data_IF_081528102146
#
_entry.id   IF_081528102146
#
_cell.length_a   1.000
_cell.length_b   1.000
_cell.length_c   1.000
_cell.angle_alpha   90.00
_cell.angle_beta   90.00
_cell.angle_gamma   90.00
#
_symmetry.space_group_name_H-M   'P 1'
#
loop_
_entity.id
_entity.type
_entity.pdbx_description
1 polymer ?
#
# COMPACT_ATOMS: atom_id res chain seq x y z
N UNK A 1 23.99 20.00 -12.32
CA UNK A 1 22.40 19.01 -11.92
C UNK A 1 22.54 19.78 -10.79
N UNK A 2 21.47 20.21 -10.42
CA UNK A 2 21.26 20.67 -8.86
C UNK A 2 20.83 19.12 -8.37
N UNK A 3 22.00 19.19 -7.36
CA UNK A 3 21.82 18.03 -6.40
C UNK A 3 21.23 18.21 -5.41
N UNK A 4 19.68 18.36 -5.32
CA UNK A 4 18.63 19.24 -4.75
C UNK A 4 18.94 17.34 -3.07
N UNK A 5 19.25 18.30 -2.23
CA UNK A 5 19.72 16.81 -1.29
C UNK A 5 18.19 16.74 -0.59
N UNK A 6 17.40 15.19 -0.49
CA UNK A 6 16.94 15.14 -0.26
C UNK A 6 17.08 14.47 1.48
N UNK A 7 15.66 14.86 2.18
CA UNK A 7 16.43 14.64 3.41
C UNK A 7 15.12 13.36 3.90
N UNK A 8 15.48 12.31 4.22
CA UNK A 8 14.72 11.19 4.74
C UNK A 8 14.36 10.99 6.53
N UNK A 9 13.70 11.29 6.70
CA UNK A 9 13.30 12.10 8.19
C UNK A 9 12.01 11.18 8.96
N UNK A 10 12.57 10.31 10.29
CA UNK A 10 11.48 9.70 11.25
C UNK A 10 10.67 10.73 11.49
N UNK A 11 9.30 10.39 11.29
CA UNK A 11 8.49 10.57 12.28
C UNK A 11 8.02 11.04 13.56
N UNK A 12 9.28 9.98 14.53
CA UNK A 12 9.30 10.48 15.44
C UNK A 12 10.17 12.23 16.04
N UNK A 13 11.28 11.80 14.53
CA UNK A 13 12.07 13.65 14.64
C UNK A 13 11.32 14.43 14.81
N UNK A 14 9.73 14.59 14.11
CA UNK A 14 8.82 15.86 14.15
C UNK A 14 8.40 16.58 15.45
N UNK A 15 8.48 17.84 15.34
CA UNK A 15 7.54 18.18 16.59
C UNK A 15 6.07 18.74 16.00
N UNK A 16 4.94 18.75 17.49
CA UNK A 16 3.33 18.44 17.11
C UNK A 16 3.15 19.14 15.55
N UNK A 17 3.37 20.41 15.89
CA UNK A 17 3.05 21.36 14.73
C UNK A 17 3.14 20.59 13.45
N UNK A 18 4.67 19.99 13.02
CA UNK A 18 4.86 19.69 11.80
C UNK A 18 4.17 18.16 11.40
N UNK A 19 3.85 17.59 12.77
CA UNK A 19 3.18 16.38 12.75
C UNK A 19 1.72 16.76 11.72
N UNK A 20 1.11 17.15 12.68
CA UNK A 20 -0.61 17.81 12.38
C UNK A 20 -0.62 18.13 11.13
N UNK A 21 0.43 19.28 10.51
CA UNK A 21 0.67 19.55 9.17
C UNK A 21 0.54 18.30 8.03
N UNK A 22 1.73 17.54 8.79
CA UNK A 22 2.11 16.19 7.71
C UNK A 22 0.54 15.63 7.48
N UNK A 23 -0.07 14.93 8.28
CA UNK A 23 -1.29 13.73 8.48
C UNK A 23 -2.41 15.19 7.41
N UNK A 24 -2.43 16.14 7.01
CA UNK A 24 -3.20 16.75 6.60
C UNK A 24 -2.60 16.98 4.91
N UNK A 25 -1.01 16.84 4.96
CA UNK A 25 -0.52 16.86 3.85
C UNK A 25 -0.43 15.08 3.06
N UNK A 26 -0.38 14.12 3.88
CA UNK A 26 -0.42 12.67 3.53
C UNK A 26 -1.97 12.42 2.71
N UNK A 27 -3.28 12.87 3.47
CA UNK A 27 -4.76 13.45 2.91
C UNK A 27 -4.86 13.61 1.34
N UNK A 28 -3.69 14.76 1.24
CA UNK A 28 -3.99 15.53 -0.28
C UNK A 28 -2.62 14.57 -1.04
N UNK A 29 -1.87 14.03 -0.70
CA UNK A 29 -1.00 13.00 -1.86
C UNK A 29 -1.77 11.53 -1.91
N UNK A 30 -2.63 11.21 -0.80
CA UNK A 30 -3.54 9.81 -1.24
C UNK A 30 -4.01 10.16 -2.37
N UNK A 31 -3.90 9.52 -3.85
CA UNK A 31 -4.80 9.95 -4.70
C UNK A 31 -5.98 8.42 -4.97
N UNK A 32 -5.83 7.84 -4.01
CA UNK A 32 -6.62 6.79 -3.55
C UNK A 32 -8.10 7.00 -4.30
N UNK A 33 -9.40 5.64 -4.58
CA UNK A 33 -10.16 5.69 -5.06
C UNK A 33 -10.98 6.20 -3.49
N UNK A 34 -12.18 7.03 -3.68
CA UNK A 34 -12.93 7.63 -2.18
C UNK A 34 -13.55 6.35 -1.83
N UNK A 35 -13.65 5.10 -2.29
CA UNK A 35 -14.31 4.20 -2.10
C UNK A 35 -13.40 3.25 -1.02
N UNK A 36 -12.15 3.53 -1.32
CA UNK A 36 -10.77 2.47 -0.36
C UNK A 36 -10.66 3.12 0.61
N UNK A 37 -11.45 4.26 1.17
CA UNK A 37 -11.32 4.41 2.64
C UNK A 37 -13.00 3.70 3.45
N UNK A 38 -13.56 3.63 3.24
CA UNK A 38 -14.54 2.71 3.51
C UNK A 38 -14.40 1.38 4.12
N UNK A 39 -13.04 0.80 3.81
CA UNK A 39 -12.43 -0.10 4.19
C UNK A 39 -11.95 -0.26 5.62
N UNK A 40 -13.00 -1.16 6.55
CA UNK A 40 -12.80 -1.21 7.71
C UNK A 40 -11.70 -1.49 8.28
N UNK A 41 -10.61 -1.52 8.40
CA UNK A 41 -9.54 -2.43 8.49
C UNK A 41 -8.73 -1.14 8.68
N UNK A 42 -8.47 -0.47 7.57
CA UNK A 42 -7.93 0.92 7.23
C UNK A 42 -8.69 1.91 8.12
N UNK A 43 -9.53 2.08 8.13
CA UNK A 43 -10.86 2.91 9.55
C UNK A 43 -9.69 2.64 10.77
N UNK A 44 -10.02 1.29 11.27
CA UNK A 44 -9.85 0.94 12.41
C UNK A 44 -8.02 1.09 12.98
N UNK A 45 -7.15 1.00 11.89
CA UNK A 45 -5.80 1.12 12.33
C UNK A 45 -4.87 1.53 12.15
N UNK A 46 -5.12 2.81 10.63
CA UNK A 46 -4.41 3.27 10.16
C UNK A 46 -4.19 4.81 10.96
N UNK A 47 -4.94 5.18 11.11
CA UNK A 47 -4.04 6.55 12.08
C UNK A 47 -3.44 5.97 13.34
N UNK A 48 -3.81 5.18 13.87
CA UNK A 48 -2.73 4.07 15.41
C UNK A 48 -1.94 4.05 14.86
N UNK A 49 -1.14 4.21 13.86
CA UNK A 49 0.08 3.44 13.45
C UNK A 49 1.05 4.85 13.06
N UNK A 50 0.74 5.92 13.45
CA UNK A 50 1.27 7.11 13.64
C UNK A 50 1.94 7.51 15.03
N UNK A 51 0.86 6.28 16.12
CA UNK A 51 1.33 6.43 17.83
C UNK A 51 2.01 5.26 18.17
N UNK A 52 1.22 4.30 17.43
CA UNK A 52 1.89 2.44 17.96
C UNK A 52 3.56 2.35 17.28
N UNK A 53 3.88 2.69 16.22
CA UNK A 53 4.76 2.54 15.01
C UNK A 53 5.25 3.86 14.33
N UNK A 54 5.57 5.03 15.37
CA UNK A 54 6.17 5.86 15.21
C UNK A 54 7.15 6.44 14.74
N UNK A 55 7.55 5.32 15.04
CA UNK A 55 9.55 4.44 14.83
C UNK A 55 9.67 4.52 13.17
N UNK A 56 8.66 4.01 12.67
CA UNK A 56 8.85 3.49 10.86
C UNK A 56 7.50 3.97 10.43
N UNK A 57 6.81 5.29 10.70
CA UNK A 57 6.83 6.23 9.43
C UNK A 57 7.94 7.41 9.42
N UNK A 58 7.90 7.43 7.80
CA UNK A 58 8.91 8.32 7.55
C UNK A 58 8.86 9.67 6.52
N UNK A 59 9.36 10.65 6.16
CA UNK A 59 8.85 11.74 4.93
C UNK A 59 10.19 11.62 4.42
N UNK A 60 10.03 12.30 3.11
CA UNK A 60 10.80 12.80 2.51
C UNK A 60 10.75 14.51 1.86
N UNK A 61 11.88 14.95 2.21
CA UNK A 61 11.76 16.63 2.10
C UNK A 61 12.83 17.17 1.41
N UNK A 62 12.61 17.83 0.37
CA UNK A 62 13.48 18.82 -0.23
C UNK A 62 13.50 20.04 -0.28
N UNK A 63 14.21 20.94 0.66
CA UNK A 63 14.12 22.38 1.24
C UNK A 63 13.13 22.76 1.95
N UNK A 64 12.59 22.05 2.53
CA UNK A 64 11.26 21.74 3.42
C UNK A 64 10.06 21.49 3.01
N UNK A 65 10.00 21.15 1.61
CA UNK A 65 9.03 21.09 0.43
C UNK A 65 8.43 19.09 1.02
N UNK A 66 7.51 18.75 1.23
CA UNK A 66 7.07 17.36 1.59
C UNK A 66 7.14 16.76 -0.01
N UNK A 67 7.88 15.88 -0.27
CA UNK A 67 8.29 15.12 -1.86
C UNK A 67 7.35 13.84 -1.65
N UNK A 68 7.70 12.67 -0.24
CA UNK A 68 6.69 11.58 -0.36
C UNK A 68 6.82 11.39 1.17
N UNK A 69 5.74 10.47 1.33
CA UNK A 69 5.65 9.96 3.16
C UNK A 69 5.49 8.49 2.96
N UNK A 70 5.79 7.56 3.46
CA UNK A 70 6.23 6.15 3.75
C UNK A 70 5.99 5.20 5.02
N UNK A 71 4.79 4.98 4.72
CA UNK A 71 4.31 4.11 5.90
C UNK A 71 4.97 2.65 6.03
N UNK A 72 5.62 1.86 7.11
CA UNK A 72 6.28 0.98 7.11
C UNK A 72 5.99 0.27 8.63
N UNK A 73 5.01 -1.10 8.97
CA UNK A 73 4.89 -1.65 10.24
C UNK A 73 5.45 -2.83 10.62
N UNK A 74 5.99 -3.31 11.75
CA UNK A 74 7.09 -4.41 11.79
C UNK A 74 6.18 -5.20 12.17
N UNK A 75 6.36 -6.61 12.03
CA UNK A 75 5.70 -7.72 11.63
C UNK A 75 6.45 -9.05 12.31
N UNK A 76 5.67 -10.05 13.16
CA UNK A 76 6.56 -11.40 13.22
C UNK A 76 6.11 -12.46 12.05
N UNK A 77 6.87 -12.98 11.29
CA UNK A 77 6.83 -13.93 10.74
C UNK A 77 6.95 -15.26 11.10
N UNK A 78 6.31 -15.94 11.02
CA UNK A 78 6.97 -17.91 11.19
C UNK A 78 7.09 -18.36 9.79
N UNK A 79 8.08 -19.26 9.59
CA UNK A 79 8.91 -19.72 8.45
C UNK A 79 7.39 -20.47 7.42
N UNK A 80 6.25 -20.69 8.10
CA UNK A 80 4.96 -20.80 7.10
C UNK A 80 4.57 -19.98 6.76
N UNK A 81 4.39 -19.12 7.24
CA UNK A 81 3.82 -17.27 7.18
C UNK A 81 4.13 -16.93 5.85
N UNK A 82 5.85 -16.87 6.19
CA UNK A 82 6.71 -16.24 4.95
C UNK A 82 6.64 -17.05 4.16
N UNK A 83 6.99 -18.69 3.86
CA UNK A 83 7.24 -18.98 2.91
C UNK A 83 5.57 -19.05 1.68
N UNK A 84 4.46 -18.45 2.43
CA UNK A 84 3.30 -18.20 1.89
C UNK A 84 2.68 -16.80 2.28
N UNK A 85 2.72 -16.11 2.17
CA UNK A 85 2.23 -15.13 2.93
C UNK A 85 0.64 -14.44 2.12
N UNK A 86 -0.13 -14.13 3.23
CA UNK A 86 -1.43 -14.48 3.38
C UNK A 86 -2.33 -13.78 1.91
N UNK A 87 -3.22 -13.77 1.57
CA UNK A 87 -4.24 -13.40 0.52
C UNK A 87 -4.85 -12.36 1.64
N UNK A 88 -4.82 -11.96 2.95
CA UNK A 88 -5.45 -10.77 3.03
C UNK A 88 -4.71 -9.33 2.60
N UNK A 89 -3.46 -9.12 2.18
CA UNK A 89 -2.13 -8.07 1.32
C UNK A 89 -2.38 -7.28 2.39
N UNK A 90 -2.61 -5.91 2.24
CA UNK A 90 -2.00 -5.49 2.94
C UNK A 90 -3.17 -4.54 4.52
N UNK A 91 -4.08 -5.24 4.58
CA UNK A 91 -5.33 -5.39 5.11
C UNK A 91 -4.60 -6.09 6.83
N UNK A 92 -4.37 -7.97 6.31
CA UNK A 92 -3.42 -8.66 6.74
C UNK A 92 -2.54 -8.10 7.10
N UNK A 93 -1.89 -7.42 6.87
CA UNK A 93 -0.40 -6.65 7.63
C UNK A 93 -0.48 -5.84 8.56
N UNK A 94 -1.45 -5.06 8.38
CA UNK A 94 -2.09 -4.03 9.39
C UNK A 94 -2.60 -4.59 10.45
N UNK A 95 -3.60 -5.88 10.40
CA UNK A 95 -4.27 -6.76 11.46
C UNK A 95 -3.24 -7.36 12.54
N UNK A 96 -2.40 -7.86 11.49
CA UNK A 96 -1.70 -8.63 12.41
C UNK A 96 -0.76 -7.81 12.65
N UNK A 97 0.56 -6.77 12.46
CA UNK A 97 1.31 -5.69 13.15
C UNK A 97 0.93 -5.27 14.23
N UNK A 98 -0.92 -5.30 14.75
CA UNK A 98 -1.27 -4.86 15.67
C UNK A 98 -1.55 -6.05 16.88
N UNK A 99 -1.59 -6.62 16.20
CA UNK A 99 -2.46 -8.29 17.04
C UNK A 99 -0.37 -8.70 17.36
N UNK A 100 0.23 -8.83 17.00
CA UNK A 100 1.48 -8.87 17.25
C UNK A 100 2.07 -7.98 18.48
N UNK A 101 2.11 -6.90 17.97
CA UNK A 101 2.26 -5.84 19.41
C UNK A 101 1.74 -5.47 20.20
N UNK A 102 0.28 -5.81 20.55
CA UNK A 102 -0.48 -6.41 21.60
C UNK A 102 0.28 -7.64 22.17
N UNK A 103 0.82 -8.30 21.68
CA UNK A 103 1.21 -9.70 22.19
C UNK A 103 2.57 -9.64 22.40
N UNK A 104 3.35 -8.44 22.20
CA UNK A 104 4.78 -8.40 22.32
C UNK A 104 5.72 -9.26 21.91
N UNK A 105 5.41 -9.88 20.65
CA UNK A 105 6.20 -10.57 19.90
C UNK A 105 7.52 -9.82 18.97
N UNK A 106 8.12 -10.24 19.22
CA UNK A 106 9.77 -9.69 18.18
C UNK A 106 9.56 -9.86 17.04
N UNK A 107 9.98 -8.63 16.53
CA UNK A 107 9.51 -8.42 15.04
C UNK A 107 10.68 -9.20 14.39
N UNK A 108 10.40 -9.62 13.06
CA UNK A 108 11.53 -10.35 12.31
C UNK A 108 11.24 -9.90 11.23
N UNK A 109 10.44 -8.83 10.52
CA UNK A 109 9.77 -8.75 8.95
C UNK A 109 9.66 -7.28 8.93
N UNK A 110 9.75 -6.27 8.20
CA UNK A 110 9.69 -4.65 7.90
C UNK A 110 8.52 -4.77 6.78
N UNK A 111 6.82 -4.47 6.73
CA UNK A 111 6.09 -3.91 5.85
C UNK A 111 6.19 -2.54 5.65
N UNK A 112 6.81 -2.63 4.56
CA UNK A 112 6.12 -1.24 3.73
C UNK A 112 5.05 -1.13 2.80
N UNK A 113 3.95 -0.68 4.02
CA UNK A 113 2.65 -0.79 3.64
C UNK A 113 2.16 0.17 2.20
N UNK A 114 2.65 1.62 2.17
CA UNK A 114 2.47 2.07 1.30
C UNK A 114 3.27 3.24 1.05
N UNK A 115 3.97 4.21 0.13
CA UNK A 115 4.67 5.42 -0.31
C UNK A 115 4.13 6.34 -1.09
N UNK A 116 3.34 7.14 -0.07
CA UNK A 116 2.73 8.24 -0.89
C UNK A 116 3.89 9.47 -2.17
N UNK A 117 3.77 9.72 -2.87
CA UNK A 117 4.89 10.40 -3.55
C UNK A 117 4.05 11.98 -4.34
N UNK A 118 4.57 12.81 -3.99
CA UNK A 118 4.40 14.55 -4.90
C UNK A 118 4.38 14.02 -6.34
N UNK A 119 3.48 14.30 -7.26
CA UNK A 119 3.79 14.09 -8.48
C UNK A 119 4.64 15.03 -9.26
N UNK A 120 5.09 16.25 -8.30
CA UNK A 120 6.09 16.90 -9.33
C UNK A 120 7.33 16.85 -8.88
N UNK A 121 7.69 15.86 -8.62
CA UNK A 121 8.92 15.13 -8.22
C UNK A 121 9.41 13.64 -9.21
N UNK A 122 10.35 13.55 -9.59
CA UNK A 122 10.51 12.43 -10.80
C UNK A 122 10.35 10.62 -9.81
N UNK A 123 8.99 10.36 -9.84
CA UNK A 123 8.50 9.22 -9.23
C UNK A 123 9.67 7.96 -9.13
N UNK A 124 10.23 7.89 -10.27
CA UNK A 124 11.50 6.55 -10.24
C UNK A 124 12.38 7.21 -9.24
N UNK A 125 13.05 8.44 -9.91
CA UNK A 125 14.08 8.69 -8.59
C UNK A 125 14.13 8.58 -7.03
N UNK A 126 12.63 9.37 -7.04
CA UNK A 126 12.15 9.41 -5.38
C UNK A 126 12.05 7.55 -4.88
N UNK A 127 11.58 7.06 -5.50
CA UNK A 127 11.41 5.54 -5.50
C UNK A 127 12.62 4.85 -4.70
N UNK A 128 13.43 5.19 -5.80
CA UNK A 128 15.02 4.34 -5.84
C UNK A 128 15.40 4.86 -4.38
N UNK A 129 15.50 6.27 -4.44
CA UNK A 129 16.19 7.13 -3.09
C UNK A 129 15.38 6.74 -1.98
N UNK A 130 14.20 6.40 -1.66
CA UNK A 130 13.27 5.59 -0.43
C UNK A 130 13.76 4.08 0.09
N UNK A 131 13.51 3.36 -1.14
CA UNK A 131 14.18 2.09 -1.34
C UNK A 131 15.40 1.77 -0.88
N UNK A 132 16.42 2.73 -1.02
CA UNK A 132 17.77 2.69 -0.67
C UNK A 132 17.85 2.96 1.13
N UNK A 133 17.54 3.86 1.57
CA UNK A 133 17.40 4.09 2.62
C UNK A 133 16.56 2.99 3.76
N UNK A 134 15.21 2.55 3.34
CA UNK A 134 14.70 1.49 4.29
C UNK A 134 15.33 0.35 4.12
N UNK A 135 15.85 0.19 3.19
CA UNK A 135 17.05 -1.44 3.30
C UNK A 135 18.28 -1.20 4.11
N UNK A 136 18.82 0.18 4.30
CA UNK A 136 19.62 0.36 5.21
C UNK A 136 19.19 0.52 6.78
N UNK A 137 18.09 0.83 6.83
CA UNK A 137 17.30 1.17 7.98
C UNK A 137 16.98 -0.26 8.53
N UNK A 138 16.34 -1.20 7.70
CA UNK A 138 16.46 -2.53 7.80
C UNK A 138 17.20 -3.17 8.43
N UNK A 139 18.20 -3.13 7.43
CA UNK A 139 19.74 -3.49 7.89
C UNK A 139 20.01 -3.70 9.47
N UNK A 140 19.45 -2.28 9.55
CA UNK A 140 20.06 -1.69 11.23
C UNK A 140 18.94 -1.99 12.34
N UNK A 141 18.15 -2.35 11.77
CA UNK A 141 17.20 -2.78 12.67
C UNK A 141 17.13 -4.50 12.76
N UNK A 142 18.23 -4.56 12.18
CA UNK A 142 18.38 -6.66 12.02
C UNK A 142 17.10 -6.99 11.60
N UNK A 143 16.38 -6.31 10.60
CA UNK A 143 15.14 -7.70 9.78
C UNK A 143 16.13 -8.03 8.27
N UNK A 144 15.39 -9.22 7.97
CA UNK A 144 16.19 -10.15 7.27
C UNK A 144 15.14 -9.38 6.11
N UNK A 145 14.03 -9.02 6.06
CA UNK A 145 13.45 -9.10 4.82
C UNK A 145 12.25 -7.81 4.84
N UNK A 146 11.98 -6.83 3.88
CA UNK A 146 10.90 -6.37 3.44
C UNK A 146 9.89 -6.41 2.73
N UNK A 147 8.85 -6.57 3.40
CA UNK A 147 7.30 -7.12 2.43
C UNK A 147 7.11 -6.01 2.08
N UNK A 148 5.90 -6.15 0.90
CA UNK A 148 5.06 -5.45 0.47
C UNK A 148 4.12 -5.49 -0.48
N UNK A 149 3.01 -5.02 -0.09
CA UNK A 149 1.60 -5.31 -0.64
C UNK A 149 1.44 -4.38 -2.02
N UNK A 150 1.78 -4.46 -2.94
CA UNK A 150 2.04 -3.73 -3.86
C UNK A 150 0.68 -3.89 -4.57
N UNK A 151 -0.17 -2.54 -4.88
CA UNK A 151 -0.92 -2.27 -5.64
C UNK A 151 -0.84 -2.37 -6.76
N UNK A 152 -1.47 -3.34 -8.33
CA UNK A 152 -0.76 -2.99 -9.34
C UNK A 152 -1.51 -1.72 -10.40
N UNK A 153 -1.10 -0.65 -10.52
CA UNK A 153 -1.68 0.05 -11.28
C UNK A 153 -2.51 0.17 -12.31
N UNK A 154 -1.71 -0.47 -13.32
CA UNK A 154 -1.96 -0.70 -14.37
C UNK A 154 -3.15 -1.74 -14.87
N UNK A 155 -3.58 -2.70 -13.37
CA UNK A 155 -4.81 -3.56 -13.64
C UNK A 155 -5.80 -2.97 -13.46
N UNK A 156 -6.10 -1.53 -13.46
CA UNK A 156 -7.32 -1.07 -13.63
C UNK A 156 -7.83 -0.84 -14.86
N UNK A 157 -7.00 -1.17 -16.09
CA UNK A 157 -7.32 -1.12 -17.55
C UNK A 157 -7.74 -2.58 -17.52
N UNK A 158 -7.58 -3.92 -16.64
CA UNK A 158 -7.70 -4.88 -16.70
C UNK A 158 -8.40 -5.72 -15.89
N UNK A 159 -9.74 -5.03 -15.31
CA UNK A 159 -10.03 -5.74 -13.93
C UNK A 159 -10.82 -6.71 -13.98
N UNK A 160 -11.23 -7.54 -14.94
CA UNK A 160 -11.47 -8.58 -15.79
C UNK A 160 -10.81 -10.01 -15.64
N UNK A 161 -9.17 -9.34 -16.07
CA UNK A 161 -8.42 -10.31 -16.02
C UNK A 161 -8.15 -10.51 -14.62
N UNK A 162 -7.61 -12.37 -14.31
CA UNK A 162 -6.82 -12.70 -13.35
C UNK A 162 -6.07 -12.05 -13.04
N UNK A 163 -5.49 -11.76 -11.30
CA UNK A 163 -4.66 -11.23 -10.98
C UNK A 163 -3.42 -12.08 -10.80
N UNK A 164 -3.20 -13.71 -10.35
CA UNK A 164 -2.34 -14.53 -10.49
C UNK A 164 -1.51 -14.21 -12.24
N UNK A 165 -2.61 -14.48 -13.31
CA UNK A 165 -2.09 -14.24 -14.63
C UNK A 165 -1.11 -13.25 -15.03
N UNK A 166 -2.22 -11.91 -14.56
CA UNK A 166 -1.71 -10.44 -14.78
C UNK A 166 -0.40 -10.45 -13.82
N UNK A 167 0.05 -11.18 -13.04
CA UNK A 167 0.96 -10.57 -12.09
C UNK A 167 2.81 -10.96 -12.80
N UNK A 168 2.17 -12.36 -14.25
CA UNK A 168 2.86 -12.55 -14.81
C UNK A 168 3.54 -11.77 -16.05
N UNK A 169 2.83 -11.11 -16.26
CA UNK A 169 2.71 -10.02 -17.77
C UNK A 169 4.40 -9.76 -17.58
N UNK A 170 4.96 -9.17 -18.91
CA UNK A 170 5.98 -8.73 -18.95
C UNK A 170 5.74 -8.05 -20.46
N UNK A 171 6.43 -6.78 -20.42
CA UNK A 171 6.60 -5.73 -21.05
C UNK A 171 7.44 -6.32 -21.97
N UNK A 172 8.22 -5.64 -23.48
CA UNK A 172 8.45 -5.87 -24.71
C UNK A 172 10.02 -6.03 -23.90
N UNK A 173 10.39 -5.32 -22.92
CA UNK A 173 11.92 -5.16 -22.12
C UNK A 173 12.21 -6.15 -21.28
N UNK A 174 10.95 -7.49 -21.45
CA UNK A 174 11.20 -8.49 -20.41
C UNK A 174 11.30 -8.02 -18.96
N UNK A 175 10.68 -6.74 -18.51
CA UNK A 175 10.39 -6.20 -17.22
C UNK A 175 8.69 -6.52 -16.68
N UNK A 176 8.10 -6.69 -15.56
CA UNK A 176 6.80 -6.46 -15.37
C UNK A 176 5.96 -5.73 -15.87
N UNK A 177 4.51 -5.33 -16.74
CA UNK A 177 4.13 -4.91 -16.97
C UNK A 177 3.58 -3.90 -16.57
N UNK A 178 3.26 -4.35 -15.43
CA UNK A 178 2.60 -3.10 -14.16
C UNK A 178 3.90 -2.36 -13.95
N UNK A 179 3.33 -0.93 -14.35
CA UNK A 179 4.54 -0.10 -13.87
C UNK A 179 4.74 0.13 -11.93
N UNK A 180 4.15 -0.33 -11.44
CA UNK A 180 4.27 0.10 -9.95
C UNK A 180 4.98 -1.22 -9.53
N UNK A 181 4.96 -2.34 -10.32
CA UNK A 181 5.54 -3.39 -9.88
C UNK A 181 6.56 -3.56 -10.53
N UNK A 182 6.68 -2.85 -11.26
CA UNK A 182 7.91 -2.56 -11.98
C UNK A 182 9.04 -1.72 -11.74
N UNK A 183 8.67 -1.16 -11.17
CA UNK A 183 9.78 0.00 -9.62
C UNK A 183 9.98 -0.55 -8.84
N UNK A 184 9.23 -1.12 -7.95
CA UNK A 184 9.34 -2.52 -7.06
C UNK A 184 10.38 -3.30 -7.58
N UNK A 185 10.41 -4.11 -8.71
CA UNK A 185 11.25 -5.10 -9.14
C UNK A 185 12.68 -4.60 -9.54
N UNK A 186 12.75 -3.36 -10.39
CA UNK A 186 14.18 -2.42 -10.60
C UNK A 186 14.47 -2.30 -9.22
N UNK A 187 14.18 -1.86 -8.45
CA UNK A 187 14.42 -1.71 -7.23
C UNK A 187 15.15 -2.77 -6.16
N UNK A 188 15.23 -4.30 -6.31
CA UNK A 188 15.52 -5.25 -6.42
C UNK A 188 14.58 -6.04 -5.73
N UNK A 189 13.20 -6.10 -5.48
CA UNK A 189 12.25 -6.86 -4.94
C UNK A 189 11.91 -7.71 -6.50
N UNK A 190 11.59 -8.87 -5.35
CA UNK A 190 10.95 -9.97 -6.27
C UNK A 190 9.14 -10.39 -6.06
N UNK A 191 9.10 -10.89 -6.68
CA UNK A 191 7.24 -11.00 -6.62
C UNK A 191 7.07 -12.51 -6.08
N UNK A 192 6.93 -12.83 -5.04
CA UNK A 192 6.40 -13.63 -3.88
C UNK A 192 5.07 -14.34 -4.24
N UNK A 193 3.89 -13.62 -4.92
CA UNK A 193 2.18 -14.04 -5.51
C UNK A 193 1.69 -12.81 -5.27
N UNK A 194 0.10 -13.14 -5.23
CA UNK A 194 -1.09 -12.11 -5.48
C UNK A 194 -1.10 -12.59 -3.56
N UNK A 195 -1.97 -11.58 -3.07
CA UNK A 195 -2.89 -11.26 -1.94
C UNK A 195 -4.41 -11.07 -2.93
N UNK A 196 -5.43 -12.09 -2.74
CA UNK A 196 -6.25 -12.23 -3.85
C UNK A 196 -7.45 -10.68 -2.64
N UNK A 197 -7.36 -10.75 -1.81
CA UNK A 197 -7.92 -9.91 -0.98
C UNK A 197 -7.79 -8.81 -0.26
N UNK A 198 -6.92 -8.20 -1.15
CA UNK A 198 -5.84 -6.77 0.07
C UNK A 198 -6.64 -5.93 0.47
N UNK A 199 -7.92 -5.58 -0.34
CA UNK A 199 -9.14 -4.75 0.50
C UNK A 199 -10.19 -5.47 0.29
N UNK A 200 -11.03 -5.19 0.89
CA UNK A 200 -12.88 -5.59 0.90
C UNK A 200 -13.57 -4.51 1.63
N UNK A 201 -14.32 -3.92 0.53
CA UNK A 201 -15.66 -2.66 1.06
C UNK A 201 -16.87 -3.20 0.64
N UNK A 202 -17.73 -2.90 1.80
CA UNK A 202 -18.44 -3.47 1.86
C UNK A 202 -20.11 -2.28 1.97
N UNK A 203 -21.06 -1.88 1.39
CA UNK A 203 -21.93 -1.03 1.59
C UNK A 203 -23.15 -1.29 0.59
N UNK A 204 -23.92 -0.61 1.50
CA UNK A 204 -25.35 -0.38 0.58
C UNK A 204 -25.54 0.60 -0.58
N UNK A 205 -26.56 -0.03 -1.27
CA UNK A 205 -26.49 0.86 -3.02
C UNK A 205 -25.88 2.47 -2.73
N UNK A 206 -26.61 3.49 -2.04
CA UNK A 206 -26.55 4.46 -1.67
C UNK A 206 -25.40 4.91 -1.06
N UNK A 207 -24.32 4.32 -0.05
CA UNK A 207 -23.04 4.33 0.16
C UNK A 207 -22.23 4.15 -1.50
N UNK A 208 -22.09 3.06 -1.81
CA UNK A 208 -21.58 3.16 -3.38
C UNK A 208 -21.83 3.96 -4.43
N UNK A 209 -22.91 4.40 -4.72
CA UNK A 209 -23.48 5.94 -5.30
C UNK A 209 -22.34 7.08 -4.86
N UNK A 210 -22.44 7.16 -3.94
CA UNK A 210 -22.32 8.31 -2.77
C UNK A 210 -20.46 8.42 -2.92
N UNK A 211 -19.51 7.34 -3.03
CA UNK A 211 -18.40 7.02 -3.13
C UNK A 211 -17.77 6.93 -4.56
N UNK A 212 -18.54 6.49 -5.59
CA UNK A 212 -18.27 6.33 -7.15
C UNK A 212 -19.13 7.36 -8.06
N UNK A 213 -19.65 8.03 -7.16
CA UNK A 213 -20.83 8.69 -7.96
C UNK A 213 -21.63 8.03 -9.81
N UNK A 214 -21.94 6.79 -8.68
CA UNK A 214 -22.11 5.68 -10.40
C UNK A 214 -24.15 5.93 -9.67
N UNK A 215 -24.68 5.15 -10.69
CA UNK A 215 -26.11 4.76 -10.22
C UNK A 215 -25.96 3.45 -10.37
N UNK A 216 -26.52 2.56 -9.71
CA UNK A 216 -26.91 0.92 -9.57
C UNK A 216 -28.28 0.50 -9.22
N UNK A 217 -28.84 -0.03 -10.84
CA UNK A 217 -30.00 -0.08 -10.33
C UNK A 217 -30.07 -1.83 -11.05
N UNK A 218 -29.45 -2.27 -11.00
CA UNK A 218 -29.18 -3.69 -11.62
C UNK A 218 -28.38 -4.91 -10.75
N UNK A 219 -28.75 -5.90 -10.56
CA UNK A 219 -27.79 -6.84 -9.79
C UNK A 219 -26.89 -7.40 -10.71
N UNK A 220 -25.52 -7.13 -10.59
CA UNK A 220 -24.34 -7.59 -11.64
C UNK A 220 -22.82 -7.08 -10.98
N UNK A 221 -22.38 -7.13 -12.00
CA UNK A 221 -20.85 -6.67 -11.43
C UNK A 221 -20.92 -5.29 -12.18
N UNK A 222 -19.77 -4.66 -11.67
CA UNK A 222 -19.74 -3.05 -12.21
C UNK A 222 -18.18 -3.13 -12.40
N UNK A 223 -17.82 -2.34 -13.34
CA UNK A 223 -15.91 -1.77 -13.54
C UNK A 223 -15.90 -0.46 -12.69
N UNK A 224 -15.49 -0.51 -11.93
CA UNK A 224 -15.36 1.01 -11.17
C UNK A 224 -13.90 1.57 -11.55
N UNK A 225 -14.06 3.36 -11.63
CA UNK A 225 -12.73 4.27 -11.97
C UNK A 225 -11.62 3.30 -10.94
N UNK A 226 -10.76 3.53 -11.55
CA UNK A 226 -9.37 2.92 -10.44
C UNK A 226 -9.61 1.61 -10.15
N UNK A 227 -10.86 1.20 -10.14
CA UNK A 227 -10.62 -0.35 -9.55
C UNK A 227 -9.82 -1.37 -10.27
N UNK A 228 -9.09 -2.30 -9.61
CA UNK A 228 -8.47 -3.84 -10.27
C UNK A 228 -9.32 -4.99 -9.74
N UNK A 229 -10.59 -4.49 -9.98
CA UNK A 229 -11.73 -5.83 -10.11
C UNK A 229 -13.41 -5.39 -10.60
N UNK A 230 -14.14 -5.69 -10.41
CA UNK A 230 -15.45 -5.51 -10.29
C UNK A 230 -16.05 -5.44 -8.71
N UNK A 231 -17.11 -4.71 -9.02
CA UNK A 231 -18.24 -4.36 -7.97
C UNK A 231 -19.25 -5.56 -8.08
N UNK A 232 -19.78 -6.23 -7.38
CA UNK A 232 -20.60 -7.30 -7.23
C UNK A 232 -21.76 -6.38 -6.41
N UNK A 233 -22.68 -6.14 -7.36
CA UNK A 233 -24.08 -5.56 -6.49
C UNK A 233 -25.40 -6.42 -6.44
N UNK A 234 -25.73 -6.36 -5.70
CA UNK A 234 -27.05 -6.91 -5.63
C UNK A 234 -28.21 -6.12 -5.00
N UNK A 235 -29.04 -6.00 -5.89
CA UNK A 235 -30.04 -4.50 -5.56
C UNK A 235 -31.07 -4.83 -4.18
N UNK A 236 -31.75 -6.40 -4.46
CA UNK A 236 -32.61 -7.06 -3.66
C UNK A 236 -31.98 -7.00 -2.04
N UNK A 237 -31.01 -6.74 -2.17
CA UNK A 237 -30.05 -7.33 -0.57
C UNK A 237 -30.23 -5.96 -0.27
N UNK A 238 -29.59 -4.66 -1.16
CA UNK A 238 -29.36 -3.26 -1.19
C UNK A 238 -27.87 -3.46 -0.18
N UNK A 239 -26.59 -4.38 -1.61
CA UNK A 239 -25.64 -4.95 -0.57
C UNK A 239 -24.89 -4.49 -2.62
N UNK A 240 -23.63 -3.83 -1.75
CA UNK A 240 -21.95 -4.52 -3.19
C UNK A 240 -21.13 -4.24 -2.29
N UNK A 241 -20.70 -5.29 -2.69
CA UNK A 241 -18.96 -6.18 -2.26
C UNK A 241 -18.09 -5.67 -3.47
N UNK A 242 -17.12 -5.43 -2.75
CA UNK A 242 -15.56 -5.13 -3.48
C UNK A 242 -14.29 -5.59 -2.54
N UNK A 243 -14.08 -6.59 -3.77
CA UNK A 243 -12.46 -6.96 -3.04
C UNK A 243 -11.58 -6.72 -4.13
N UNK A 244 -10.46 -6.20 -3.54
CA UNK A 244 -9.69 -5.75 -4.36
C UNK A 244 -8.04 -6.19 -4.37
N UNK A 245 -7.47 -6.90 -5.17
CA UNK A 245 -6.38 -7.79 -5.03
C UNK A 245 -4.54 -6.77 -5.02
N UNK A 246 -3.54 -7.25 -4.11
CA UNK A 246 -2.26 -6.56 -4.33
C UNK A 246 -1.89 -7.55 -4.43
N UNK A 247 -0.28 -7.13 -5.16
CA UNK A 247 0.75 -8.32 -5.27
C UNK A 247 2.01 -8.18 -4.30
N UNK A 248 2.18 -9.25 -3.09
CA UNK A 248 3.18 -9.21 -2.65
C UNK A 248 4.75 -9.08 -2.95
N UNK A 249 5.43 -8.30 -3.14
CA UNK A 249 7.08 -8.48 -3.07
C UNK A 249 7.72 -8.22 -1.57
N UNK A 250 9.22 -9.08 -1.95
CA UNK A 250 10.02 -8.98 -0.72
C UNK A 250 11.72 -8.32 -1.69
N UNK A 251 12.03 -7.84 -0.45
CA UNK A 251 13.22 -7.04 -0.66
C UNK A 251 14.13 -7.92 0.16
N UNK A 252 15.42 -8.81 -0.18
CA UNK A 252 16.27 -9.13 1.07
C UNK A 252 17.16 -7.66 1.43
N UNK A 253 17.35 -7.52 2.83
CA UNK A 253 18.07 -7.29 3.27
C UNK A 253 19.23 -7.23 4.18
#
# INVERSE_FOLDING_TARGET
MNTAEFSFICFDQLNSVQKDNLIQKITELDTFPAYLNADSIRNKYWNSMFTVFSTDQFIVLEDNNLVATIHCIPLHLTKTEFAKLPAGGWRWALEKSFADHERILKPNTWCCLSIFTNKSYPENEIHHYIMSNLKQIATQKKYQNIISPIRPKMKQHYPLQDTTNYSQWINNSGLPYDVEVRKHVINGAVIQGVCSSSFHIEGTILQWEKWTGYTFQSTGEYILPMGLSTLKVNVELNKGEYIEPNIWMIYKV
#
